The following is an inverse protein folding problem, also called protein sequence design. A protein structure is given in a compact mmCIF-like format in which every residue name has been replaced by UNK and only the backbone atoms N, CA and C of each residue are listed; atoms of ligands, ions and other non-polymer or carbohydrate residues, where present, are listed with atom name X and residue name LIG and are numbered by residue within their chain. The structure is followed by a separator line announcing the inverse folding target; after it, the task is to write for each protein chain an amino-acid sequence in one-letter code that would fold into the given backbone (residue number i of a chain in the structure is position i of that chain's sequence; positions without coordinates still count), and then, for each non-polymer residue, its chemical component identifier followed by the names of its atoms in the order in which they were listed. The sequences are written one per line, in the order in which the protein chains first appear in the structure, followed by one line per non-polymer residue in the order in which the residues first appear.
data_IF_231142780901
#
_entry.id   IF_231142780901
#
_cell.length_a   1.000
_cell.length_b   1.000
_cell.length_c   1.000
_cell.angle_alpha   90.00
_cell.angle_beta   90.00
_cell.angle_gamma   90.00
#
_symmetry.space_group_name_H-M   'P 1'
#
loop_
_entity.id
_entity.type
_entity.pdbx_description
1 polymer ?
#
# COMPACT_ATOMS: atom_id res chain seq x y z
N UNK A 1 -34.59 21.17 2.51
CA UNK A 1 -34.19 20.93 1.55
C UNK A 1 -34.50 19.87 0.20
N UNK A 2 -34.37 20.48 -1.26
CA UNK A 2 -34.56 19.47 -1.62
C UNK A 2 -33.92 18.27 -2.05
N UNK A 3 -34.40 17.38 -2.01
CA UNK A 3 -34.06 15.69 -2.05
C UNK A 3 -32.45 15.87 -3.42
N UNK A 4 -32.79 16.33 -4.49
CA UNK A 4 -31.74 16.44 -5.45
C UNK A 4 -30.47 16.78 -5.02
N UNK A 5 -31.00 18.47 -4.28
CA UNK A 5 -29.61 19.03 -2.85
C UNK A 5 -28.39 18.14 -2.13
N UNK A 6 -29.45 17.20 -1.82
CA UNK A 6 -28.93 16.32 -0.61
C UNK A 6 -27.65 15.30 -1.46
N UNK A 7 -28.47 14.76 -2.41
CA UNK A 7 -27.64 13.69 -3.38
C UNK A 7 -26.48 14.52 -3.91
N UNK A 8 -26.47 15.64 -4.78
CA UNK A 8 -24.75 16.16 -4.87
C UNK A 8 -24.09 16.04 -3.87
N UNK A 9 -24.99 16.89 -2.88
CA UNK A 9 -23.49 16.45 -1.51
C UNK A 9 -23.21 15.49 -1.33
N UNK A 10 -24.03 14.69 -1.26
CA UNK A 10 -23.27 13.11 -1.20
C UNK A 10 -22.25 12.83 -2.05
N UNK A 11 -22.81 13.10 -3.31
CA UNK A 11 -22.11 12.64 -4.68
C UNK A 11 -20.47 13.31 -4.46
N UNK A 12 -20.17 14.44 -3.94
CA UNK A 12 -19.24 15.08 -3.85
C UNK A 12 -18.69 14.27 -2.53
N UNK A 13 -19.09 14.10 -1.50
CA UNK A 13 -18.46 13.40 -0.41
C UNK A 13 -17.89 12.57 -0.54
N UNK A 14 -18.64 11.60 -1.71
CA UNK A 14 -17.63 10.12 -2.12
C UNK A 14 -16.77 10.65 -3.03
N UNK A 15 -16.66 11.12 -3.60
CA UNK A 15 -15.49 12.19 -4.38
C UNK A 15 -14.68 12.51 -4.08
N UNK A 16 -14.82 13.12 -3.05
CA UNK A 16 -13.30 13.74 -2.37
C UNK A 16 -13.13 12.65 -1.47
N UNK A 17 -13.85 11.36 -0.83
CA UNK A 17 -13.52 10.58 -0.31
C UNK A 17 -12.71 9.72 -1.24
N UNK A 18 -12.71 9.38 -2.47
CA UNK A 18 -12.17 8.65 -2.98
C UNK A 18 -10.63 9.20 -3.74
N UNK A 19 -10.60 10.28 -3.81
CA UNK A 19 -9.25 11.21 -4.11
C UNK A 19 -8.60 11.28 -2.96
N UNK A 20 -9.08 11.46 -1.40
CA UNK A 20 -8.27 11.81 -0.68
C UNK A 20 -7.72 10.30 -0.17
N UNK A 21 -8.42 8.88 -0.52
CA UNK A 21 -7.86 7.90 -0.12
C UNK A 21 -6.58 7.39 -1.25
N UNK A 22 -6.96 7.81 -2.52
CA UNK A 22 -6.45 7.72 -3.64
C UNK A 22 -4.78 8.50 -3.39
N UNK A 23 -4.84 9.80 -2.99
CA UNK A 23 -3.47 10.57 -2.33
C UNK A 23 -3.23 9.72 -0.82
N UNK A 24 -3.36 9.22 0.14
CA UNK A 24 -3.13 8.33 1.17
C UNK A 24 -2.06 7.17 0.77
N UNK A 25 -3.33 6.29 -0.42
CA UNK A 25 -2.43 5.14 -1.16
C UNK A 25 -1.16 5.79 -1.75
N UNK A 26 -0.91 6.61 -2.01
CA UNK A 26 0.46 6.90 -2.81
C UNK A 26 1.30 7.51 -1.39
N UNK A 27 1.14 8.35 -0.70
CA UNK A 27 1.92 8.92 0.40
C UNK A 27 2.43 7.78 1.57
N UNK A 28 1.18 6.43 1.41
CA UNK A 28 1.96 5.45 2.31
C UNK A 28 2.72 4.19 1.70
N UNK A 29 2.51 4.30 0.36
CA UNK A 29 3.94 3.76 -0.04
C UNK A 29 5.27 4.20 -0.71
N UNK A 30 5.45 5.40 -0.66
CA UNK A 30 6.42 6.49 -0.67
C UNK A 30 7.19 6.45 0.55
N UNK A 31 5.88 6.35 1.81
CA UNK A 31 6.69 5.85 3.11
C UNK A 31 7.54 4.33 3.38
N UNK A 32 6.66 3.24 2.86
CA UNK A 32 7.13 2.22 3.03
C UNK A 32 8.20 1.81 1.76
N UNK A 33 8.32 2.48 0.91
CA UNK A 33 9.71 2.70 0.30
C UNK A 33 10.93 2.80 1.52
N UNK A 34 10.60 4.08 1.93
CA UNK A 34 11.56 4.82 2.84
C UNK A 34 12.13 3.86 3.76
N UNK A 35 11.18 3.46 4.17
CA UNK A 35 11.40 2.25 5.54
C UNK A 35 12.20 1.55 5.07
N UNK A 36 11.81 0.31 3.94
CA UNK A 36 12.63 -0.67 3.34
C UNK A 36 13.73 -0.27 2.83
N UNK A 37 14.33 0.86 2.58
CA UNK A 37 15.48 1.04 2.32
C UNK A 37 16.30 1.53 3.65
N UNK A 38 16.17 1.77 4.46
CA UNK A 38 16.45 1.97 5.66
C UNK A 38 17.12 0.41 6.08
N UNK A 39 15.90 0.21 6.04
CA UNK A 39 16.22 -1.99 6.74
C UNK A 39 17.07 -2.51 5.61
N UNK A 40 17.28 -2.50 4.42
CA UNK A 40 17.91 -2.84 3.68
C UNK A 40 19.55 -2.26 3.74
N UNK A 41 19.51 -0.79 4.01
CA UNK A 41 20.61 -0.44 4.35
C UNK A 41 21.01 -0.92 5.73
N UNK A 42 20.66 -0.90 6.61
CA UNK A 42 20.71 -1.76 7.79
C UNK A 42 21.13 -3.19 7.94
N UNK A 43 20.67 -3.85 7.15
CA UNK A 43 20.89 -5.14 6.81
C UNK A 43 22.31 -5.30 6.43
N UNK A 44 23.05 -4.48 5.40
CA UNK A 44 24.44 -4.44 4.79
C UNK A 44 25.20 -3.85 6.00
N UNK A 45 25.12 -3.52 6.86
CA UNK A 45 25.90 -2.93 7.85
C UNK A 45 26.65 -3.92 8.73
N UNK A 46 27.66 -4.05 9.25
CA UNK A 46 28.15 -5.00 10.07
C UNK A 46 28.94 -4.10 11.34
N UNK A 47 28.06 -4.00 12.28
CA UNK A 47 27.99 -3.30 13.76
C UNK A 47 28.53 -3.89 14.65
N UNK A 48 29.10 -5.62 14.09
CA UNK A 48 29.73 -6.67 15.35
C UNK A 48 30.99 -7.45 14.59
N UNK A 49 31.77 -7.92 14.56
CA UNK A 49 32.61 -8.88 14.34
C UNK A 49 32.18 -9.95 14.88
N UNK A 50 31.94 -10.59 16.04
CA UNK A 50 31.38 -11.90 16.26
C UNK A 50 30.58 -12.21 15.01
N UNK A 51 30.52 -13.69 14.00
CA UNK A 51 29.58 -13.61 13.23
C UNK A 51 28.20 -14.60 13.74
N UNK A 52 28.10 -14.61 14.50
CA UNK A 52 26.95 -15.09 15.40
C UNK A 52 25.81 -14.15 15.55
N UNK A 53 26.06 -13.01 16.43
CA UNK A 53 25.99 -11.90 16.83
C UNK A 53 25.64 -10.88 15.28
N UNK A 54 26.46 -10.81 14.66
CA UNK A 54 25.82 -10.53 12.99
C UNK A 54 24.93 -11.38 12.64
N UNK A 55 24.87 -12.35 12.66
CA UNK A 55 23.66 -13.29 11.76
C UNK A 55 22.41 -12.83 12.44
N UNK A 56 22.58 -12.81 14.13
CA UNK A 56 21.29 -12.72 14.22
C UNK A 56 20.93 -11.38 14.60
N UNK A 57 21.45 -10.03 14.35
CA UNK A 57 21.40 -8.69 13.94
C UNK A 57 20.54 -9.15 12.38
N UNK A 58 21.11 -9.57 11.65
CA UNK A 58 21.04 -9.27 10.50
C UNK A 58 19.34 -10.43 10.02
N UNK A 59 19.13 -11.35 10.79
CA UNK A 59 17.95 -12.20 10.91
C UNK A 59 17.32 -11.38 11.86
N UNK A 60 17.21 -10.52 13.05
CA UNK A 60 16.40 -9.52 13.39
C UNK A 60 15.49 -8.52 12.02
N UNK A 61 16.99 -7.35 11.83
CA UNK A 61 16.28 -6.74 10.33
C UNK A 61 15.56 -7.43 9.61
N UNK A 62 15.86 -8.64 9.20
CA UNK A 62 15.03 -9.28 7.97
C UNK A 62 13.69 -9.83 8.64
N UNK A 63 13.95 -10.54 9.44
CA UNK A 63 12.38 -10.59 10.11
C UNK A 63 11.26 -9.17 10.25
N UNK A 64 11.74 -7.83 10.50
CA UNK A 64 11.46 -6.87 10.76
C UNK A 64 10.70 -6.49 9.30
N UNK A 65 11.81 -6.48 8.44
CA UNK A 65 11.30 -6.69 7.06
C UNK A 65 10.19 -7.20 6.97
N UNK A 66 10.15 -8.66 6.87
CA UNK A 66 9.08 -9.45 6.77
C UNK A 66 7.50 -8.96 7.50
N UNK A 67 8.18 -8.65 8.43
CA UNK A 67 6.23 -8.50 9.28
C UNK A 67 5.87 -6.89 8.83
N UNK A 68 6.91 -5.60 8.61
CA UNK A 68 6.33 -4.71 8.16
C UNK A 68 5.80 -4.92 6.62
N UNK A 69 6.14 -5.89 5.78
CA UNK A 69 5.79 -6.28 4.12
C UNK A 69 4.11 -6.96 4.26
N UNK A 70 4.29 -7.84 5.21
CA UNK A 70 2.57 -8.20 5.70
C UNK A 70 1.71 -7.07 6.28
N UNK A 71 2.38 -6.28 7.23
CA UNK A 71 1.65 -5.13 7.82
C UNK A 71 1.31 -4.08 6.47
N UNK A 72 1.99 -3.86 5.39
CA UNK A 72 1.61 -3.07 4.31
C UNK A 72 0.81 -3.76 3.65
N UNK A 73 0.68 -4.94 3.06
CA UNK A 73 -0.14 -5.65 2.58
C UNK A 73 -1.40 -5.84 2.95
N UNK A 74 -2.08 -5.61 4.11
CA UNK A 74 -3.20 -5.59 5.23
C UNK A 74 -3.35 -4.22 4.74
N UNK A 75 -2.30 -3.46 5.19
CA UNK A 75 -2.88 -1.85 4.91
C UNK A 75 -3.34 -1.44 3.53
N UNK A 76 -2.75 -1.57 2.37
CA UNK A 76 -3.26 -1.79 0.87
C UNK A 76 -4.02 -2.77 0.55
N UNK A 77 -4.44 -3.85 1.20
CA UNK A 77 -5.91 -4.58 1.16
C UNK A 77 -6.97 -3.82 1.25
N UNK A 78 -6.99 -3.09 2.93
CA UNK A 78 -8.15 -2.19 3.40
C UNK A 78 -8.28 -0.94 2.75
N UNK A 79 -7.32 -0.55 2.26
CA UNK A 79 -7.37 0.67 1.03
C UNK A 79 -7.97 0.85 0.21
N UNK A 80 -7.77 -0.68 -0.40
CA UNK A 80 -8.10 -0.76 -2.06
C UNK A 80 -9.69 -1.06 -2.46
N UNK A 81 -10.04 -1.69 -0.62
CA UNK A 81 -11.68 -2.18 -0.47
C UNK A 81 -12.32 -0.53 -0.60
N UNK A 82 -11.75 0.02 -0.10
CA UNK A 82 -12.32 1.50 0.51
C UNK A 82 -12.38 2.37 -0.81
N UNK A 83 -11.41 2.22 -1.48
CA UNK A 83 -11.28 2.61 -3.41
C UNK A 83 -12.64 2.42 -3.86
N UNK A 84 -12.29 0.78 -3.99
CA UNK A 84 -13.56 0.16 -4.52
C UNK A 84 -15.20 0.87 -3.95
N UNK A 85 -15.43 0.65 -2.70
CA UNK A 85 -16.15 0.85 -1.75
C UNK A 85 -17.17 2.33 -2.42
N UNK A 86 -16.16 3.48 -2.33
CA UNK A 86 -16.17 4.74 -2.61
C UNK A 86 -16.74 4.90 -4.28
N UNK A 87 -16.26 4.61 -5.32
CA UNK A 87 -16.31 4.65 -6.38
C UNK A 87 -17.34 3.76 -6.98
N UNK A 88 -18.26 2.83 -6.09
CA UNK A 88 -19.33 2.17 -6.40
C UNK A 88 -20.46 3.13 -5.93
N UNK A 89 -20.36 3.87 -4.66
CA UNK A 89 -21.23 4.93 -4.32
C UNK A 89 -21.23 6.09 -4.98
N UNK A 90 -20.22 6.54 -6.05
CA UNK A 90 -20.32 7.75 -6.08
C UNK A 90 -21.05 7.87 -7.55
N UNK A 91 -20.68 6.46 -7.82
CA UNK A 91 -21.24 5.74 -9.68
C UNK A 91 -23.09 5.87 -9.36
N UNK A 92 -23.32 5.19 -8.32
CA UNK A 92 -24.88 4.91 -7.56
C UNK A 92 -25.37 6.34 -7.94
N UNK A 93 -24.65 7.57 -7.10
CA UNK A 93 -25.19 8.54 -6.99
C UNK A 93 -25.46 9.31 -8.29
N UNK A 94 -24.37 9.34 -8.87
CA UNK A 94 -23.75 10.34 -10.77
C UNK A 94 -25.12 9.26 -11.27
N UNK A 95 -25.58 8.28 -11.29
CA UNK A 95 -26.60 7.61 -12.40
C UNK A 95 -27.69 8.50 -11.82
N UNK A 96 -28.39 9.00 -10.51
CA UNK A 96 -29.38 9.15 -9.96
C UNK A 96 -29.30 10.64 -10.14
N UNK A 97 -28.22 11.06 -9.96
CA UNK A 97 -28.05 12.97 -10.24
C UNK A 97 -28.32 12.95 -11.93
N UNK A 98 -28.24 12.47 -12.14
CA UNK A 98 -28.16 12.54 -14.09
C UNK A 98 -26.81 13.78 -14.07
N UNK A 99 -25.59 12.92 -13.58
CA UNK A 99 -24.29 14.04 -13.75
C UNK A 99 -23.60 12.70 -14.10
N UNK A 100 -22.36 13.15 -15.01
CA UNK A 100 -21.48 12.13 -15.91
C UNK A 100 -20.37 12.08 -14.44
N UNK A 101 -20.06 10.83 -14.50
CA UNK A 101 -19.30 9.92 -13.71
C UNK A 101 -17.39 10.92 -14.08
N UNK A 102 -17.37 11.06 -12.79
CA UNK A 102 -16.13 12.25 -12.53
C UNK A 102 -14.97 11.38 -12.90
N UNK A 103 -14.50 9.56 -12.70
CA UNK A 103 -13.74 8.80 -13.56
C UNK A 103 -14.11 7.79 -14.57
N UNK A 104 -13.47 7.62 -15.54
CA UNK A 104 -13.85 6.57 -16.48
C UNK A 104 -14.18 5.22 -15.93
N UNK A 105 -15.03 4.25 -16.42
CA UNK A 105 -15.42 3.18 -16.27
C UNK A 105 -13.90 2.17 -16.25
N UNK A 106 -13.33 2.52 -17.39
CA UNK A 106 -12.21 1.84 -17.90
C UNK A 106 -10.95 2.73 -17.61
N UNK A 107 -9.94 2.39 -16.77
CA UNK A 107 -8.74 2.93 -17.30
C UNK A 107 -7.62 3.12 -18.48
N UNK A 108 -7.33 3.74 -18.82
CA UNK A 108 -6.36 2.43 -20.10
C UNK A 108 -4.95 2.47 -19.20
N UNK A 109 -4.40 1.50 -19.27
CA UNK A 109 -3.35 1.41 -19.09
C UNK A 109 -3.42 0.24 -17.12
N UNK A 110 -2.03 0.49 -16.49
CA UNK A 110 -2.01 -0.50 -15.02
C UNK A 110 -2.96 0.33 -14.38
N UNK A 111 -3.48 -0.03 -13.56
CA UNK A 111 -3.99 0.90 -12.68
C UNK A 111 -2.58 0.47 -10.90
N UNK A 112 -2.15 1.76 -10.67
CA UNK A 112 -1.42 2.06 -9.77
C UNK A 112 -1.47 1.07 -8.49
N UNK A 113 -3.15 1.00 -8.49
CA UNK A 113 -3.45 0.16 -7.05
C UNK A 113 -2.75 -0.97 -6.97
N UNK A 114 -2.98 -2.08 -8.23
CA UNK A 114 -2.36 -2.71 -8.52
C UNK A 114 -0.45 -3.10 -8.46
N UNK A 115 0.22 -1.78 -8.99
CA UNK A 115 1.64 -1.70 -8.84
C UNK A 115 1.68 -2.09 -7.23
N UNK A 116 1.20 -0.91 -6.39
CA UNK A 116 1.12 -1.06 -4.91
C UNK A 116 0.85 -1.95 -4.07
N UNK A 117 -0.03 -2.85 -4.42
CA UNK A 117 -0.06 -4.45 -4.08
C UNK A 117 0.82 -5.36 -4.46
N UNK A 118 1.36 -5.21 -5.57
CA UNK A 118 2.96 -5.91 -5.82
C UNK A 118 4.19 -5.61 -5.31
N UNK A 119 3.83 -4.75 -5.05
CA UNK A 119 4.93 -3.96 -4.44
C UNK A 119 5.69 -4.83 -2.56
N UNK A 120 4.58 -4.81 -1.52
CA UNK A 120 5.07 -5.61 -0.64
C UNK A 120 5.15 -6.92 -0.41
N UNK A 121 4.60 -7.79 -1.71
CA UNK A 121 5.24 -9.52 -2.23
C UNK A 121 6.27 -9.29 -3.00
N UNK A 122 7.11 -8.21 -3.59
CA UNK A 122 8.36 -8.47 -3.60
C UNK A 122 9.33 -8.25 -2.65
N UNK A 123 9.13 -7.39 -1.25
CA UNK A 123 9.54 -7.23 -0.74
C UNK A 123 9.70 -8.70 0.05
N UNK A 124 8.67 -8.67 0.34
CA UNK A 124 8.54 -10.35 1.48
C UNK A 124 9.61 -11.74 0.60
N UNK A 125 9.54 -11.51 -0.88
CA UNK A 125 10.46 -12.85 -1.29
C UNK A 125 11.83 -12.20 -1.08
N UNK A 126 12.28 -10.55 -1.11
CA UNK A 126 13.37 -10.48 -0.83
C UNK A 126 14.02 -10.76 0.49
N UNK A 127 12.84 -10.45 1.27
CA UNK A 127 13.54 -10.46 3.42
C UNK A 127 13.72 -11.82 3.31
N UNK A 128 12.43 -12.69 2.86
CA UNK A 128 12.88 -14.17 3.09
C UNK A 128 14.51 -14.59 2.35
N UNK A 129 14.79 -14.34 1.06
CA UNK A 129 15.71 -14.61 0.66
C UNK A 129 16.70 -13.89 1.13
N UNK A 130 16.46 -13.18 2.32
CA UNK A 130 17.95 -12.85 3.14
C UNK A 130 17.90 -13.60 4.03
N UNK A 131 16.67 -13.94 4.82
CA UNK A 131 16.80 -14.64 6.14
C UNK A 131 17.72 -16.19 5.65
N UNK A 132 16.94 -16.41 4.52
CA UNK A 132 17.88 -18.00 4.06
C UNK A 132 19.38 -17.71 3.87
N UNK A 133 19.91 -16.64 2.96
CA UNK A 133 21.29 -16.30 2.70
C UNK A 133 21.75 -16.20 4.03
N UNK A 134 21.42 -15.25 5.35
CA UNK A 134 21.97 -15.58 6.39
C UNK A 134 22.16 -17.27 7.49
N UNK A 135 21.21 -17.60 7.18
CA UNK A 135 20.97 -19.30 7.47
C UNK A 135 21.85 -20.32 6.93
N UNK A 136 22.27 -19.67 5.49
CA UNK A 136 23.36 -20.73 4.56
C UNK A 136 24.49 -20.63 5.13
N UNK A 137 25.13 -19.15 5.44
CA UNK A 137 26.34 -18.01 5.65
C UNK A 137 26.89 -18.39 7.28
N UNK A 138 25.62 -18.94 8.34
CA UNK A 138 25.99 -19.00 9.59
C UNK A 138 26.92 -20.45 9.93
#
# INVERSE_FOLDING_TARGET
MSEKSEDLSRLKLFTDRQDAEAKLHWSRNSYFLVVMSILILAFGQKPVEDPFQLAIFRILVAVLGVILSFTWLLIQHRSSNYILYYKGEARKLAKITNTPDVYPETLGGIEIRKLAYVLPIAFLFLWSAFIILVLINL
#
